data_IF_691089076828
#
_entry.id   IF_691089076828
#
_cell.length_a   1.000
_cell.length_b   1.000
_cell.length_c   1.000
_cell.angle_alpha   90.00
_cell.angle_beta   90.00
_cell.angle_gamma   90.00
#
_symmetry.space_group_name_H-M   'P 1'
#
loop_
_entity.id
_entity.type
_entity.pdbx_description
1 polymer ?
#
# COMPACT_ATOMS: atom_id res chain seq x y z
N UNK A 1 -11.04 -15.24 -19.02
CA UNK A 1 -10.21 -16.32 -17.84
C UNK A 1 -9.83 -16.57 -16.89
N UNK A 2 -9.05 -15.18 -15.44
CA UNK A 2 -8.81 -15.41 -14.82
C UNK A 2 -10.09 -14.95 -14.14
N UNK A 3 -10.79 -13.91 -13.93
CA UNK A 3 -12.20 -13.82 -13.37
C UNK A 3 -12.93 -14.98 -13.00
N UNK A 4 -12.88 -15.91 -14.59
CA UNK A 4 -13.75 -17.04 -14.59
C UNK A 4 -13.51 -18.26 -13.19
N UNK A 5 -12.05 -18.31 -13.21
CA UNK A 5 -11.61 -19.32 -12.45
C UNK A 5 -11.54 -18.81 -10.94
N UNK A 6 -11.54 -17.63 -10.78
CA UNK A 6 -12.18 -17.18 -9.16
C UNK A 6 -13.14 -17.16 -8.90
N UNK A 7 -14.17 -16.72 -9.54
CA UNK A 7 -15.31 -17.34 -9.75
C UNK A 7 -15.89 -18.60 -9.02
N UNK A 8 -15.29 -19.38 -9.82
CA UNK A 8 -15.22 -20.87 -10.02
C UNK A 8 -14.70 -21.11 -8.15
N UNK A 9 -14.02 -20.31 -7.70
CA UNK A 9 -13.19 -20.73 -6.50
C UNK A 9 -13.84 -20.27 -5.53
N UNK A 10 -15.36 -19.59 -5.64
CA UNK A 10 -16.26 -18.53 -4.48
C UNK A 10 -15.71 -17.36 -4.10
N UNK A 11 -13.78 -16.82 -5.00
CA UNK A 11 -13.46 -15.78 -4.65
C UNK A 11 -14.11 -14.48 -5.16
N UNK A 12 -14.89 -14.22 -5.69
CA UNK A 12 -15.87 -13.15 -6.47
C UNK A 12 -17.67 -13.03 -6.32
N UNK A 13 -18.00 -12.01 -6.13
CA UNK A 13 -19.15 -11.66 -6.14
C UNK A 13 -19.90 -11.94 -6.89
N UNK A 14 -20.48 -13.14 -7.62
CA UNK A 14 -21.47 -13.67 -8.52
C UNK A 14 -22.36 -12.39 -9.26
N UNK A 15 -23.02 -12.05 -7.63
CA UNK A 15 -24.15 -11.09 -8.23
C UNK A 15 -23.69 -10.03 -8.35
N UNK A 16 -22.78 -9.37 -8.47
CA UNK A 16 -22.03 -7.63 -8.03
C UNK A 16 -22.61 -7.32 -9.75
N UNK A 17 -23.29 -6.07 -9.57
CA UNK A 17 -23.80 -5.90 -11.06
C UNK A 17 -22.35 -4.99 -11.74
N UNK A 18 -22.03 -5.28 -13.40
CA UNK A 18 -21.33 -4.86 -14.13
C UNK A 18 -21.80 -3.64 -14.69
N UNK A 19 -21.18 -3.00 -15.71
CA UNK A 19 -21.21 -1.69 -16.46
C UNK A 19 -21.95 -2.39 -17.61
N UNK A 20 -22.22 -3.26 -17.81
CA UNK A 20 -23.05 -3.99 -19.31
C UNK A 20 -24.50 -4.50 -18.62
N UNK A 21 -25.13 -4.05 -17.69
CA UNK A 21 -25.97 -4.51 -16.82
C UNK A 21 -26.40 -5.46 -16.56
N UNK A 22 -25.30 -6.64 -16.53
CA UNK A 22 -25.30 -7.71 -15.82
C UNK A 22 -24.75 -8.13 -14.64
N UNK A 23 -24.89 -8.90 -14.14
CA UNK A 23 -24.02 -9.72 -13.05
C UNK A 23 -22.44 -10.01 -13.92
N UNK A 24 -21.65 -10.29 -12.26
CA UNK A 24 -20.32 -10.94 -12.74
C UNK A 24 -20.62 -12.46 -13.32
N UNK A 25 -21.24 -12.89 -12.39
CA UNK A 25 -21.83 -14.32 -12.79
C UNK A 25 -22.44 -15.00 -14.24
N UNK A 26 -23.23 -14.16 -14.38
CA UNK A 26 -23.71 -13.80 -16.36
C UNK A 26 -23.21 -13.26 -17.42
N UNK A 27 -22.11 -12.57 -17.22
CA UNK A 27 -21.04 -12.00 -18.11
C UNK A 27 -20.11 -13.45 -18.02
N UNK A 28 -19.59 -13.75 -16.97
CA UNK A 28 -18.43 -15.09 -17.19
C UNK A 28 -19.19 -16.29 -17.86
N UNK A 29 -20.36 -16.78 -17.81
CA UNK A 29 -21.11 -17.55 -17.92
C UNK A 29 -20.38 -18.73 -19.12
N UNK A 30 -20.48 -17.83 -20.88
CA UNK A 30 -19.85 -18.51 -22.05
C UNK A 30 -18.64 -18.35 -22.07
N UNK A 31 -17.75 -17.77 -20.96
CA UNK A 31 -16.38 -17.12 -21.28
C UNK A 31 -15.57 -18.84 -21.35
N UNK A 32 -14.38 -19.14 -22.69
CA UNK A 32 -13.66 -20.55 -22.35
C UNK A 32 -13.00 -19.93 -21.55
N UNK A 33 -12.46 -21.29 -20.81
CA UNK A 33 -11.68 -21.25 -19.54
C UNK A 33 -10.17 -21.00 -20.83
N UNK A 34 -9.22 -20.23 -20.51
CA UNK A 34 -8.01 -19.71 -21.04
C UNK A 34 -7.27 -20.66 -21.02
N UNK A 35 -5.73 -20.87 -21.87
CA UNK A 35 -4.81 -21.46 -21.61
C UNK A 35 -4.37 -21.84 -20.67
N UNK A 36 -3.85 -23.40 -19.84
CA UNK A 36 -3.58 -23.65 -18.88
C UNK A 36 -2.08 -23.61 -18.33
N UNK A 37 -1.53 -23.27 -19.23
CA UNK A 37 -0.05 -23.15 -19.10
C UNK A 37 0.47 -21.68 -18.97
N UNK A 38 -0.96 -20.45 -19.24
CA UNK A 38 -0.75 -19.30 -18.47
C UNK A 38 -1.94 -18.60 -17.67
N UNK A 39 -3.02 -19.41 -17.79
CA UNK A 39 -4.09 -19.32 -16.36
C UNK A 39 -4.32 -20.48 -15.92
N UNK A 40 -3.99 -21.20 -14.82
CA UNK A 40 -3.53 -22.15 -13.91
C UNK A 40 -4.89 -22.22 -13.45
N UNK A 41 -5.16 -23.47 -12.66
CA UNK A 41 -6.74 -23.41 -12.44
C UNK A 41 -6.11 -22.98 -10.72
N UNK A 42 -7.15 -22.59 -9.79
CA UNK A 42 -6.77 -22.20 -8.53
C UNK A 42 -6.42 -23.17 -7.49
N UNK A 43 -6.64 -24.35 -7.86
CA UNK A 43 -6.21 -25.06 -6.88
C UNK A 43 -4.70 -25.50 -7.17
N UNK A 44 -4.34 -25.54 -8.62
CA UNK A 44 -2.63 -25.97 -8.97
C UNK A 44 -2.19 -24.18 -9.19
N UNK A 45 -2.24 -23.45 -8.65
CA UNK A 45 -1.59 -22.43 -8.89
C UNK A 45 0.44 -22.47 -9.24
N UNK A 46 0.57 -21.84 -9.71
CA UNK A 46 2.43 -21.56 -9.71
C UNK A 46 3.17 -21.27 -8.73
N UNK A 47 2.52 -20.16 -7.72
CA UNK A 47 3.02 -20.22 -6.57
C UNK A 47 1.81 -20.18 -5.56
N UNK A 48 1.82 -20.77 -4.59
CA UNK A 48 0.87 -20.84 -3.43
C UNK A 48 1.04 -19.69 -2.32
N UNK A 49 -0.38 -19.31 -2.04
CA UNK A 49 -0.06 -17.84 -0.71
C UNK A 49 0.54 -16.53 -1.47
N UNK A 50 0.32 -16.54 -2.85
CA UNK A 50 1.00 -15.64 -3.54
C UNK A 50 0.22 -14.41 -3.85
N UNK A 51 0.58 -13.06 -4.19
CA UNK A 51 -0.16 -12.17 -4.66
C UNK A 51 0.10 -10.75 -3.24
N UNK A 52 -1.60 -10.26 -3.32
CA UNK A 52 -1.50 -9.33 -2.42
C UNK A 52 -2.23 -9.53 -1.07
N UNK A 53 -1.89 -8.74 -0.20
CA UNK A 53 -2.68 -8.96 1.06
C UNK A 53 -2.50 -7.67 2.10
N UNK A 54 -3.84 -7.34 2.64
CA UNK A 54 -4.37 -6.38 2.94
C UNK A 54 -3.63 -6.48 4.93
N UNK A 55 -3.19 -5.29 4.52
CA UNK A 55 -1.83 -5.28 6.44
C UNK A 55 -2.65 -4.16 7.02
N UNK A 56 -2.50 -4.69 8.14
CA UNK A 56 -2.70 -3.56 9.46
C UNK A 56 -2.14 -3.56 10.54
N UNK A 57 -2.22 -2.53 11.83
CA UNK A 57 -1.76 -2.60 12.93
C UNK A 57 -1.81 -1.81 13.67
N UNK A 58 -1.08 -1.08 14.74
CA UNK A 58 -1.30 0.19 15.05
C UNK A 58 -0.87 1.13 14.54
N UNK A 59 -0.04 1.65 13.64
CA UNK A 59 0.73 2.48 12.84
C UNK A 59 -0.19 2.96 11.40
N UNK A 60 -1.41 1.78 11.19
CA UNK A 60 -2.44 2.14 9.96
C UNK A 60 -3.73 1.36 10.11
N UNK A 61 -5.15 1.74 9.49
CA UNK A 61 -6.17 0.60 9.54
C UNK A 61 -5.84 -0.40 8.42
N UNK A 62 -5.18 -0.23 7.38
CA UNK A 62 -5.22 -0.35 5.91
C UNK A 62 -3.71 -0.94 5.55
N UNK A 63 -3.30 -1.33 4.23
CA UNK A 63 -1.99 -1.06 3.95
C UNK A 63 -2.12 -2.19 2.88
N UNK A 64 -1.54 -2.05 1.46
CA UNK A 64 -1.47 -3.40 0.87
C UNK A 64 0.40 -3.81 0.74
N UNK A 65 0.14 -4.84 0.84
CA UNK A 65 1.67 -5.25 0.40
C UNK A 65 1.40 -6.73 -0.92
N UNK A 66 2.63 -6.34 -1.54
CA UNK A 66 2.79 -7.37 -2.26
C UNK A 66 4.12 -8.74 -2.21
N UNK A 67 3.29 -9.79 -1.78
CA UNK A 67 4.00 -10.82 -0.75
C UNK A 67 5.02 -11.46 -2.34
N UNK A 68 4.07 -11.82 -3.39
CA UNK A 68 4.99 -12.44 -4.31
C UNK A 68 6.05 -11.91 -4.86
N UNK A 69 6.84 -10.64 -4.85
CA UNK A 69 7.80 -10.16 -5.16
C UNK A 69 8.94 -10.28 -4.01
N UNK A 70 8.52 -10.97 -2.67
CA UNK A 70 9.89 -10.78 -1.67
C UNK A 70 10.75 -12.08 -2.43
N UNK A 71 11.82 -11.65 -1.85
CA UNK A 71 12.94 -13.18 -3.12
C UNK A 71 12.99 -13.85 -2.42
N UNK A 72 13.83 -15.32 -2.89
CA UNK A 72 14.06 -16.02 -1.67
C UNK A 72 15.13 -15.84 -0.94
N UNK A 73 15.90 -14.97 -0.77
CA UNK A 73 16.99 -14.95 -0.11
C UNK A 73 16.82 -14.27 0.78
N UNK A 74 15.56 -13.17 0.82
CA UNK A 74 15.12 -12.18 1.85
C UNK A 74 14.43 -13.51 2.38
N UNK A 75 13.75 -14.17 2.38
CA UNK A 75 12.82 -15.16 2.76
C UNK A 75 13.40 -15.79 3.65
N UNK A 76 14.80 -16.34 3.34
CA UNK A 76 16.25 -17.14 4.04
C UNK A 76 16.91 -16.85 4.87
N UNK A 77 16.75 -15.07 5.08
CA UNK A 77 17.60 -14.67 5.53
C UNK A 77 16.60 -13.81 6.96
N UNK A 78 15.73 -13.44 6.54
CA UNK A 78 15.15 -12.50 7.59
C UNK A 78 13.62 -12.77 7.76
N UNK A 79 12.56 -14.17 7.63
CA UNK A 79 11.59 -14.77 7.69
C UNK A 79 11.61 -16.30 7.52
N UNK A 80 12.54 -16.93 8.06
CA UNK A 80 12.85 -17.95 8.10
C UNK A 80 12.96 -18.65 9.82
N UNK A 81 13.25 -17.99 10.71
CA UNK A 81 13.04 -17.73 11.96
C UNK A 81 11.99 -19.34 12.99
N UNK A 82 12.85 -20.43 12.71
CA UNK A 82 11.56 -21.25 13.37
C UNK A 82 10.65 -20.77 14.77
N UNK A 83 11.12 -19.70 14.76
CA UNK A 83 10.60 -19.73 16.71
C UNK A 83 9.68 -18.16 16.12
N UNK A 84 9.69 -17.39 14.80
CA UNK A 84 9.04 -16.47 14.50
C UNK A 84 9.11 -16.54 13.09
N UNK A 85 8.14 -17.94 12.53
CA UNK A 85 8.57 -17.66 10.91
C UNK A 85 7.76 -16.74 10.08
N UNK A 86 7.76 -15.99 9.41
CA UNK A 86 7.03 -14.69 8.47
C UNK A 86 7.36 -13.60 9.16
N UNK A 87 8.02 -13.32 10.56
CA UNK A 87 8.20 -12.03 10.92
C UNK A 87 9.28 -10.98 10.60
N UNK A 88 9.20 -9.82 9.82
CA UNK A 88 10.45 -9.31 9.80
C UNK A 88 10.38 -8.33 10.99
N UNK A 89 11.28 -8.14 11.80
CA UNK A 89 11.41 -6.95 12.70
C UNK A 89 13.00 -5.99 12.02
N UNK A 90 12.52 -4.70 11.89
CA UNK A 90 13.84 -3.43 11.37
C UNK A 90 13.58 -2.40 12.08
N UNK A 91 14.64 -1.65 11.90
CA UNK A 91 14.56 0.23 12.03
C UNK A 91 14.00 1.02 11.43
N UNK A 92 13.56 1.80 12.01
CA UNK A 92 12.45 2.30 10.38
C UNK A 92 13.74 3.52 10.35
N UNK A 93 13.70 4.05 9.30
CA UNK A 93 14.36 5.51 8.41
C UNK A 93 13.07 5.50 7.90
N UNK A 94 13.23 7.18 8.38
CA UNK A 94 11.81 7.88 7.65
C UNK A 94 12.32 9.42 6.67
N UNK A 95 11.35 9.30 5.80
CA UNK A 95 11.67 10.41 4.56
C UNK A 95 10.44 11.10 4.84
N UNK A 96 10.02 12.08 4.84
CA UNK A 96 9.51 13.27 4.21
C UNK A 96 9.12 13.70 3.03
N UNK A 97 8.77 12.45 2.20
CA UNK A 97 8.83 12.76 0.79
C UNK A 97 9.59 12.30 -0.23
N UNK A 98 9.15 12.41 -1.12
CA UNK A 98 10.65 12.17 -2.28
C UNK A 98 11.76 12.64 -2.13
N UNK A 99 11.68 13.95 -2.37
CA UNK A 99 13.09 15.05 -1.92
C UNK A 99 13.69 14.87 -0.95
N UNK A 100 13.16 14.28 0.30
CA UNK A 100 14.11 14.84 1.30
C UNK A 100 14.41 12.69 1.61
N UNK A 101 13.61 11.81 0.62
CA UNK A 101 15.00 10.69 0.26
C UNK A 101 15.76 10.73 -0.45
N UNK A 102 15.43 11.45 -1.70
CA UNK A 102 16.84 11.47 -2.62
C UNK A 102 18.02 12.69 -2.40
N UNK A 103 17.68 13.06 -1.39
CA UNK A 103 18.85 14.40 -0.57
C UNK A 103 19.49 13.72 0.19
N UNK A 104 18.82 12.66 1.27
CA UNK A 104 19.35 11.92 2.39
C UNK A 104 19.74 10.75 2.22
N UNK A 105 19.37 9.75 1.33
CA UNK A 105 19.62 8.50 1.58
C UNK A 105 20.92 7.94 1.17
N UNK A 106 22.13 8.80 0.66
CA UNK A 106 22.98 8.24 0.60
C UNK A 106 24.01 9.30 1.93
N UNK A 107 23.58 9.20 2.91
CA UNK A 107 23.47 10.48 4.44
C UNK A 107 24.05 8.91 5.26
N UNK A 108 25.40 8.70 5.36
CA UNK A 108 26.32 7.46 6.12
C UNK A 108 25.58 7.68 8.05
N UNK A 109 25.49 8.75 8.19
CA UNK A 109 24.32 9.62 9.53
C UNK A 109 22.93 8.87 9.77
N UNK A 110 22.38 8.48 8.83
CA UNK A 110 20.98 7.93 8.84
C UNK A 110 21.34 6.13 9.54
N UNK A 111 22.36 5.73 9.04
CA UNK A 111 22.63 4.66 9.84
C UNK A 111 21.30 4.00 9.37
N UNK A 112 21.67 3.66 7.63
CA UNK A 112 20.73 2.44 7.12
C UNK A 112 21.53 0.91 7.04
N UNK A 113 20.93 -0.17 7.62
CA UNK A 113 21.62 -1.40 7.41
C UNK A 113 20.89 -2.57 6.83
N UNK A 114 21.01 -3.40 6.96
CA UNK A 114 20.31 -4.36 6.73
C UNK A 114 18.90 -5.05 6.85
N UNK A 115 18.85 -4.71 8.05
CA UNK A 115 17.59 -4.40 8.90
C UNK A 115 16.52 -3.52 8.81
N UNK A 116 16.78 -2.37 8.05
CA UNK A 116 16.20 -1.34 8.15
C UNK A 116 14.70 -1.47 7.04
N UNK A 117 14.18 -0.36 7.46
CA UNK A 117 12.56 -0.73 6.68
C UNK A 117 12.20 0.91 6.24
N UNK A 118 12.66 0.94 5.08
CA UNK A 118 12.84 2.92 4.63
C UNK A 118 10.98 3.13 4.38
N UNK A 119 11.23 4.43 5.16
CA UNK A 119 9.75 4.77 5.49
C UNK A 119 9.62 6.09 4.53
N UNK A 120 8.23 6.17 3.91
CA UNK A 120 8.12 7.64 3.13
C UNK A 120 6.61 8.01 3.19
N UNK A 121 6.88 9.02 3.63
CA UNK A 121 5.30 9.62 4.53
C UNK A 121 5.03 11.07 3.48
N UNK A 122 3.70 11.38 3.82
CA UNK A 122 2.97 12.73 3.47
C UNK A 122 3.34 12.40 1.01
N UNK A 123 2.85 11.44 0.99
CA UNK A 123 2.63 10.77 -0.49
C UNK A 123 1.74 10.38 -0.61
N UNK A 124 0.68 10.62 -0.16
CA UNK A 124 -1.16 10.19 -0.18
C UNK A 124 -1.79 11.05 -0.62
N UNK A 125 -3.09 10.95 -1.00
CA UNK A 125 -4.10 11.60 -1.90
C UNK A 125 -4.10 12.89 -1.48
N UNK A 126 -3.91 13.41 -0.23
CA UNK A 126 -3.49 14.87 0.14
C UNK A 126 -2.47 15.39 0.39
N UNK A 127 -1.45 14.86 0.85
CA UNK A 127 -0.21 15.03 0.92
C UNK A 127 0.83 15.32 -0.23
N UNK A 128 0.62 14.31 -1.45
CA UNK A 128 0.93 14.44 -2.54
C UNK A 128 -0.05 13.96 -3.96
N UNK A 129 -1.29 15.12 -4.43
CA UNK A 129 -2.22 15.00 -5.19
C UNK A 129 -2.07 14.01 -6.19
N UNK A 130 -3.23 13.15 -6.37
CA UNK A 130 -2.26 12.19 -6.92
C UNK A 130 -2.31 10.70 -6.42
N UNK A 131 -1.45 11.00 -5.34
CA UNK A 131 -0.85 9.36 -4.55
C UNK A 131 0.82 9.48 -5.73
N UNK A 132 1.87 9.80 -5.28
CA UNK A 132 2.50 9.43 -6.04
C UNK A 132 3.02 8.09 -5.59
N UNK A 133 4.60 7.76 -7.13
CA UNK A 133 4.28 6.01 -6.97
C UNK A 133 5.99 6.45 -6.44
N UNK A 134 6.47 6.40 -5.30
CA UNK A 134 7.29 6.42 -4.49
C UNK A 134 8.14 5.80 -3.67
N UNK A 135 7.05 4.75 -3.11
CA UNK A 135 7.03 3.89 -2.16
C UNK A 135 8.50 2.89 -3.05
N UNK A 136 8.56 3.24 -3.88
CA UNK A 136 9.94 2.04 -4.49
C UNK A 136 11.15 2.64 -4.13
N UNK A 137 11.56 2.78 -2.91
CA UNK A 137 12.94 3.38 -2.55
C UNK A 137 13.97 2.22 -2.35
N UNK A 138 15.47 2.61 -3.15
CA UNK A 138 16.53 1.78 -3.09
C UNK A 138 16.97 1.70 -2.06
N UNK A 139 18.42 0.88 -1.21
CA UNK A 139 18.83 1.11 -0.82
C UNK A 139 20.04 2.22 -1.18
N UNK A 140 21.44 2.89 -0.08
CA UNK A 140 22.02 3.89 0.12
C UNK A 140 23.32 2.53 -1.16
N UNK A 141 24.13 3.67 -1.91
CA UNK A 141 24.75 2.98 -3.59
C UNK A 141 25.88 1.55 -2.59
N UNK A 142 26.23 2.53 -1.33
CA UNK A 142 27.00 1.45 -0.79
C UNK A 142 26.55 -0.06 -0.46
N UNK A 143 25.66 -0.13 -0.19
CA UNK A 143 24.91 -1.36 0.25
C UNK A 143 24.55 -1.99 -1.05
N UNK A 144 24.09 -1.50 -2.09
CA UNK A 144 23.76 -2.06 -3.97
C UNK A 144 25.17 -2.69 -4.42
N UNK A 145 26.48 -1.98 -4.14
CA UNK A 145 27.58 -2.39 -4.71
C UNK A 145 27.96 -3.78 -3.64
N UNK A 146 27.28 -4.02 -2.49
CA UNK A 146 27.34 -5.31 -1.86
C UNK A 146 26.52 -6.29 -1.71
N UNK A 147 25.30 -6.13 -3.25
CA UNK A 147 24.80 -7.05 -3.78
C UNK A 147 23.34 -7.37 -2.91
N UNK A 148 23.69 -5.97 -1.80
CA UNK A 148 22.02 -5.63 -1.62
C UNK A 148 21.09 -4.96 -2.00
N UNK A 149 20.32 -5.85 -3.05
CA UNK A 149 19.58 -4.80 -4.12
C UNK A 149 18.10 -4.44 -3.44
N UNK A 150 17.69 -4.69 -2.77
CA UNK A 150 16.56 -4.18 -1.66
C UNK A 150 16.47 -4.18 -0.36
N UNK A 151 15.50 -3.62 0.37
CA UNK A 151 15.56 -3.71 1.93
C UNK A 151 13.54 -3.19 1.49
N UNK A 152 12.90 -3.86 2.97
CA UNK A 152 11.99 -3.23 2.77
C UNK A 152 11.27 -1.67 2.87
N UNK A 153 10.24 -1.43 2.18
CA UNK A 153 9.82 -0.03 1.59
C UNK A 153 8.68 0.23 2.32
N UNK A 154 8.02 1.23 3.15
CA UNK A 154 6.61 1.61 3.49
C UNK A 154 6.49 3.03 3.18
N UNK A 155 4.79 3.19 2.55
CA UNK A 155 4.83 4.23 2.72
C UNK A 155 3.24 4.59 2.23
N UNK A 156 2.56 5.66 2.46
CA UNK A 156 1.48 6.15 2.09
C UNK A 156 0.79 6.92 0.57
N UNK A 157 2.26 6.42 -0.21
CA UNK A 157 2.18 6.62 -1.31
C UNK A 157 1.77 5.04 -2.39
N UNK A 158 2.11 5.35 -3.35
CA UNK A 158 1.98 4.37 -4.26
C UNK A 158 3.42 3.52 -4.84
N UNK A 159 3.34 2.38 -5.41
CA UNK A 159 4.91 1.95 -5.95
C UNK A 159 4.04 1.10 -7.71
N UNK A 160 4.93 1.45 -8.32
CA UNK A 160 5.24 0.86 -9.96
C UNK A 160 4.70 -0.86 -9.50
N UNK A 161 4.17 -1.44 -10.48
CA UNK A 161 4.04 -2.89 -10.51
C UNK A 161 4.98 -3.75 -10.30
N UNK A 162 6.36 -3.44 -11.35
CA UNK A 162 7.32 -3.46 -11.87
C UNK A 162 8.41 -4.07 -10.57
N UNK A 163 8.10 -2.97 -9.58
CA UNK A 163 9.22 -3.17 -8.29
C UNK A 163 8.92 -4.68 -7.97
N UNK A 164 10.23 -4.76 -7.14
CA UNK A 164 10.88 -6.24 -6.57
C UNK A 164 11.09 -6.02 -5.32
N UNK A 165 11.08 -4.69 -4.63
CA UNK A 165 11.09 -5.03 -3.04
C UNK A 165 9.88 -5.27 -2.54
N UNK A 166 10.46 -5.35 -0.93
CA UNK A 166 8.96 -6.00 -0.32
C UNK A 166 8.16 -4.96 0.33
N UNK A 167 7.32 -4.61 -0.15
CA UNK A 167 6.94 -3.05 -0.01
C UNK A 167 5.66 -3.03 0.75
N UNK A 168 5.40 -2.08 1.37
CA UNK A 168 3.65 -1.88 2.16
C UNK A 168 3.42 -1.12 1.31
N UNK A 169 2.09 -0.38 0.90
CA UNK A 169 2.11 0.66 0.30
C UNK A 169 0.59 0.96 0.40
N UNK A 170 0.02 2.12 0.05
CA UNK A 170 -1.50 2.55 0.04
C UNK A 170 -1.61 2.70 1.58
N UNK A 171 -1.06 3.03 2.31
CA UNK A 171 -1.16 3.13 3.62
C UNK A 171 -2.37 4.15 4.68
N UNK A 172 -3.32 3.84 5.12
CA UNK A 172 -4.38 4.73 5.03
C UNK A 172 -4.73 4.70 6.81
N UNK A 173 -5.24 5.33 7.31
CA UNK A 173 -4.89 7.03 7.03
C UNK A 173 -3.58 6.77 6.64
N UNK A 174 -3.28 8.48 5.43
CA UNK A 174 -1.65 8.65 5.42
C UNK A 174 -1.15 9.78 6.13
N UNK A 175 -0.48 9.90 6.79
CA UNK A 175 0.70 10.89 7.60
C UNK A 175 0.16 12.38 7.39
N UNK A 176 -0.39 12.83 6.10
CA UNK A 176 -0.56 13.98 5.91
C UNK A 176 -2.03 14.54 6.65
N UNK A 177 -2.82 13.78 7.18
CA UNK A 177 -3.98 13.71 7.81
C UNK A 177 -3.97 13.28 9.31
N UNK A 178 -2.68 12.96 9.56
CA UNK A 178 -2.41 12.49 10.83
C UNK A 178 -2.40 10.57 11.28
N UNK A 179 -2.11 10.42 10.09
CA UNK A 179 -2.46 8.62 10.13
C UNK A 179 -0.92 8.18 10.99
N UNK A 180 -0.81 6.78 11.42
CA UNK A 180 0.45 6.26 12.00
C UNK A 180 1.88 6.14 11.84
N UNK A 181 1.77 6.83 10.28
CA UNK A 181 3.25 7.12 9.84
C UNK A 181 3.83 8.25 9.90
N UNK A 182 3.09 9.79 10.11
CA UNK A 182 3.47 10.88 10.85
C UNK A 182 3.88 11.10 12.16
N UNK A 183 3.67 9.59 13.20
CA UNK A 183 4.13 9.45 14.08
C UNK A 183 5.48 8.77 14.28
N UNK A 184 5.71 8.22 13.18
CA UNK A 184 6.82 7.18 13.13
C UNK A 184 8.48 8.19 13.07
N UNK A 185 9.44 7.71 13.95
CA UNK A 185 11.03 8.49 13.97
C UNK A 185 11.69 7.78 13.69
N UNK A 186 13.05 8.19 12.72
CA UNK A 186 14.05 7.61 12.63
C UNK A 186 14.59 6.36 13.86
N UNK A 187 14.64 5.69 13.84
CA UNK A 187 14.89 4.44 14.92
C UNK A 187 14.46 3.69 15.75
N UNK A 188 12.76 3.85 15.45
CA UNK A 188 12.09 3.09 16.22
C UNK A 188 12.44 2.07 15.27
N UNK A 189 11.54 0.73 16.13
CA UNK A 189 11.42 -0.76 15.92
C UNK A 189 10.16 -1.07 15.00
N UNK A 190 10.13 -1.61 13.84
CA UNK A 190 9.29 -1.79 13.26
C UNK A 190 8.90 -3.52 13.13
N UNK A 191 7.85 -4.39 13.47
CA UNK A 191 7.65 -5.51 13.63
C UNK A 191 6.30 -5.49 12.32
N UNK A 192 6.92 -6.55 11.01
CA UNK A 192 6.27 -6.62 10.09
C UNK A 192 5.35 -8.53 10.09
N UNK A 193 4.54 -8.86 10.62
CA UNK A 193 4.07 -10.86 10.75
C UNK A 193 3.18 -10.74 9.25
N UNK A 194 3.48 -11.42 8.38
CA UNK A 194 2.87 -11.71 7.67
C UNK A 194 2.02 -13.10 7.36
N UNK A 195 2.05 -13.41 8.72
CA UNK A 195 0.93 -14.67 8.89
C UNK A 195 -0.11 -14.04 9.59
N UNK A 196 -0.34 -13.32 10.48
CA UNK A 196 -0.96 -12.45 11.14
C UNK A 196 -1.49 -11.40 10.60
N UNK A 197 -0.69 -10.67 9.59
CA UNK A 197 -0.99 -9.46 8.66
C UNK A 197 -1.16 -8.20 9.69
N UNK A 198 -0.22 -8.31 10.33
CA UNK A 198 0.43 -7.12 10.97
C UNK A 198 1.52 -6.33 10.97
N UNK A 199 1.35 -4.88 11.02
CA UNK A 199 2.31 -4.04 11.31
C UNK A 199 2.43 -3.30 12.25
N UNK A 200 3.26 -3.10 13.24
CA UNK A 200 3.29 -2.63 14.40
C UNK A 200 5.01 -1.79 14.54
N UNK A 201 4.70 -1.01 15.24
CA UNK A 201 5.79 0.13 16.05
C UNK A 201 5.74 -0.68 17.15
N UNK A 202 6.95 -0.55 18.14
CA UNK A 202 7.20 -1.41 18.71
C UNK A 202 7.67 -0.21 19.66
N UNK A 203 6.90 0.33 20.62
CA UNK A 203 7.04 1.43 21.41
C UNK A 203 6.77 1.26 22.84
N UNK A 204 7.36 1.99 23.82
CA UNK A 204 6.62 1.83 24.97
C UNK A 204 5.34 2.16 25.38
N UNK A 205 4.84 1.55 25.94
CA UNK A 205 3.07 1.84 26.13
C UNK A 205 2.68 3.29 26.53
N UNK A 206 2.01 3.75 26.07
CA UNK A 206 1.34 5.66 25.79
C UNK A 206 2.47 6.46 25.13
N UNK A 207 3.55 6.15 24.62
CA UNK A 207 4.26 6.43 23.84
C UNK A 207 3.72 7.00 22.45
N UNK A 208 2.79 5.80 21.36
CA UNK A 208 2.47 6.76 20.44
C UNK A 208 1.10 7.12 20.77
N UNK A 209 0.79 7.36 21.82
CA UNK A 209 -0.26 8.45 22.23
C UNK A 209 -0.05 9.90 22.46
N UNK A 210 1.45 9.60 23.19
CA UNK A 210 2.08 11.29 23.54
C UNK A 210 2.20 11.85 21.85
N UNK A 211 2.76 11.12 21.06
CA UNK A 211 3.28 11.14 19.83
C UNK A 211 2.13 12.07 18.92
N UNK A 212 1.00 11.26 19.01
CA UNK A 212 -0.36 11.45 18.52
C UNK A 212 -0.84 13.23 19.09
N UNK A 213 -0.57 12.93 20.52
CA UNK A 213 -1.15 14.65 21.04
C UNK A 213 -0.28 15.28 20.24
N UNK A 214 1.21 15.77 20.30
CA UNK A 214 2.28 16.02 19.92
C UNK A 214 1.79 16.88 18.52
N UNK A 215 1.61 15.61 17.86
CA UNK A 215 1.57 15.70 16.00
C UNK A 215 0.72 17.18 15.80
N UNK A 216 1.37 17.98 14.95
CA UNK A 216 0.90 18.83 14.19
C UNK A 216 0.92 18.82 12.53
N UNK A 217 -0.29 19.31 11.64
CA UNK A 217 -0.26 18.74 10.57
C UNK A 217 0.95 19.44 9.83
N UNK A 218 1.22 19.51 8.65
CA UNK A 218 2.12 19.58 7.87
C UNK A 218 1.70 20.41 6.95
N UNK A 219 2.71 21.87 6.84
CA UNK A 219 2.10 22.63 5.69
C UNK A 219 1.82 22.22 4.29
N UNK A 220 1.01 21.74 4.09
CA UNK A 220 0.89 21.58 2.05
C UNK A 220 0.75 23.03 1.35
N UNK A 221 1.79 22.52 0.46
CA UNK A 221 1.71 23.70 -0.27
C UNK A 221 1.12 23.22 -2.08
N UNK A 222 0.12 24.05 -2.39
CA UNK A 222 -0.72 23.86 -3.36
C UNK A 222 -0.24 24.95 -4.54
N UNK A 223 0.72 24.04 -5.46
CA UNK A 223 1.36 24.89 -6.82
C UNK A 223 0.14 24.90 -7.96
N UNK A 224 -0.77 24.48 -7.93
CA UNK A 224 -1.81 24.91 -8.75
C UNK A 224 -3.53 24.74 -8.03
N UNK A 225 -4.78 25.42 -8.84
CA UNK A 225 -6.23 25.59 -8.39
C UNK A 225 -6.60 23.92 -8.02
N UNK A 226 -5.86 23.05 -9.19
CA UNK A 226 -6.43 21.88 -9.01
C UNK A 226 -5.92 20.49 -8.07
N UNK A 227 -4.59 21.32 -7.38
CA UNK A 227 -4.33 20.89 -6.06
C UNK A 227 -5.15 20.85 -4.84
N UNK A 228 -5.26 22.20 -4.87
CA UNK A 228 -6.35 22.62 -4.00
C UNK A 228 -7.44 22.07 -3.76
N UNK A 229 -8.37 22.36 -5.00
CA UNK A 229 -9.50 21.61 -5.31
C UNK A 229 -9.49 19.86 -4.69
N UNK A 230 -8.66 19.26 -5.58
CA UNK A 230 -8.32 17.90 -5.01
C UNK A 230 -8.39 17.19 -3.98
N UNK A 231 -6.85 18.22 -2.83
CA UNK A 231 -6.64 17.85 -1.81
C UNK A 231 -7.90 18.33 -0.60
N UNK A 232 -9.25 19.15 -0.95
CA UNK A 232 -10.00 19.60 -0.48
C UNK A 232 -11.41 18.40 -0.35
N UNK A 233 -11.33 17.72 -1.53
CA UNK A 233 -12.25 16.87 -1.87
C UNK A 233 -12.12 15.38 -1.45
N UNK A 234 -10.25 15.00 -1.99
CA UNK A 234 -10.35 13.82 -1.63
C UNK A 234 -10.51 12.55 -0.28
N UNK A 235 -10.95 11.38 -0.63
CA UNK A 235 -10.94 11.01 0.71
C UNK A 235 -9.94 10.15 0.58
N UNK A 236 -9.64 9.14 1.92
CA UNK A 236 -8.08 8.52 1.64
C UNK A 236 -8.42 6.96 0.73
N UNK A 237 -7.06 6.12 1.39
CA UNK A 237 -6.67 5.34 0.05
C UNK A 237 -7.85 3.93 0.77
N UNK A 238 -7.92 4.06 2.04
CA UNK A 238 -8.78 3.03 2.66
C UNK A 238 -10.22 2.82 2.17
N UNK A 239 -10.37 3.83 2.11
CA UNK A 239 -11.99 3.92 1.38
C UNK A 239 -11.85 4.44 -0.22
N UNK A 240 -10.94 4.21 -1.37
CA UNK A 240 -10.99 4.35 -2.32
C UNK A 240 -10.23 5.46 -2.91
N UNK A 241 -10.05 6.22 -2.40
CA UNK A 241 -9.33 7.85 -2.69
C UNK A 241 -10.54 8.38 -3.26
N UNK A 242 -11.69 8.38 -3.08
CA UNK A 242 -12.79 9.05 -4.24
C UNK A 242 -12.80 10.44 -4.34
N UNK A 243 -13.06 11.04 -4.74
CA UNK A 243 -13.82 12.20 -4.28
C UNK A 243 -15.10 12.54 -3.79
N UNK A 244 -14.67 12.92 -2.69
CA UNK A 244 -16.19 12.95 -1.88
C UNK A 244 -17.89 13.17 -2.18
N UNK A 245 -17.55 14.46 -3.22
CA UNK A 245 -18.41 14.90 -3.88
C UNK A 245 -19.16 13.92 -4.71
N UNK A 246 -18.32 13.31 -5.57
CA UNK A 246 -18.60 12.02 -6.50
C UNK A 246 -19.30 10.90 -5.81
N UNK A 247 -19.10 10.64 -4.39
CA UNK A 247 -19.60 9.25 -3.42
C UNK A 247 -21.32 9.84 -3.02
N UNK A 248 -21.30 11.41 -3.76
CA UNK A 248 -22.76 11.61 -2.95
C UNK A 248 -23.48 11.23 -3.89
N UNK A 249 -23.01 11.01 -5.19
CA UNK A 249 -23.92 11.10 -6.54
C UNK A 249 -23.94 9.63 -6.94
N UNK A 250 -23.83 9.28 -6.26
CA UNK A 250 -23.83 7.25 -6.90
C UNK A 250 -25.00 6.81 -7.27
N UNK A 251 -26.04 7.32 -6.06
CA UNK A 251 -27.58 6.67 -6.42
C UNK A 251 -28.02 8.00 -7.17
N UNK A 252 -27.40 9.58 -7.90
CA UNK A 252 -28.48 10.69 -8.54
C UNK A 252 -28.95 9.97 -9.69
N UNK A 253 -28.88 8.89 -10.75
CA UNK A 253 -29.70 8.27 -11.88
C UNK A 253 -31.22 7.89 -11.36
N UNK A 254 -30.67 6.94 -10.27
CA UNK A 254 -31.77 6.04 -9.50
C UNK A 254 -32.62 7.10 -8.75
N UNK A 255 -32.20 7.99 -7.93
CA UNK A 255 -33.47 8.91 -7.63
C UNK A 255 -33.67 10.33 -8.11
N UNK A 256 -32.94 10.73 -9.00
CA UNK A 256 -33.08 11.60 -9.84
C UNK A 256 -33.39 11.43 -11.43
N UNK A 257 -33.58 10.48 -11.80
CA UNK A 257 -33.39 10.09 -13.69
C UNK A 257 -31.87 10.50 -14.36
N UNK A 258 -31.81 10.46 -15.38
CA UNK A 258 -30.86 11.02 -16.31
C UNK A 258 -30.35 12.23 -16.51
N UNK A 259 -29.03 12.25 -16.20
CA UNK A 259 -28.69 13.79 -16.54
C UNK A 259 -29.29 14.63 -17.02
N UNK A 260 -29.46 15.97 -17.15
CA UNK A 260 -29.73 16.43 -17.51
C UNK A 260 -29.12 16.55 -19.29
N UNK A 261 -30.13 16.62 -20.90
CA UNK A 261 -29.40 16.62 -21.39
C UNK A 261 -29.27 18.14 -22.27
N UNK A 262 -27.91 18.64 -22.73
CA UNK A 262 -27.19 19.79 -23.28
C UNK A 262 -27.31 20.20 -24.43
N UNK A 263 -27.87 19.19 -24.96
CA UNK A 263 -27.67 19.02 -26.90
C UNK A 263 -28.99 19.08 -27.32
#
# INVERSE_FOLDING_TARGET
>A
AVMKELLKAGRLNANAMTVTGKTVAENLRDVPDGDREVIRAYESPMLPAAGYVVMSGNLFDSAVMKISVIDKDFRARFLSDPAHPNVFEGKAIVFEGPEDYHHRIEDPDLGVEEQSVLIIRNCGPVGYPGSAEVVNMQPPAAMLKRGIMALPTMGDGRQSGTSGSPSILNISPEAAVGGGLALLQTGDRIRIDLTTRKVDVLLPPGELDARRKAWTPPELVNMTPWEEIYRSMVGQLGTGACLEPATLYLNVIETLGESRNNH
#
